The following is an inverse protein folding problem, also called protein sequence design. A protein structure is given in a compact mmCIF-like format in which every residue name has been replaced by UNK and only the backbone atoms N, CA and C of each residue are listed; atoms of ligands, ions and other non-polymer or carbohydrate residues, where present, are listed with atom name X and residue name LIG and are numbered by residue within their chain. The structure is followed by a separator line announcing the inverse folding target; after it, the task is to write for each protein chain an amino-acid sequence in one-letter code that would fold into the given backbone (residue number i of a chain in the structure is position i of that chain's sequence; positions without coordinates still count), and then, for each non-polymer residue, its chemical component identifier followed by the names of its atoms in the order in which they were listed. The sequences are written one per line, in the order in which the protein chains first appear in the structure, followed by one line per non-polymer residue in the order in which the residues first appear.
data_IF_967668931198
#
_entry.id   IF_967668931198
#
_cell.length_a   1.000
_cell.length_b   1.000
_cell.length_c   1.000
_cell.angle_alpha   90.00
_cell.angle_beta   90.00
_cell.angle_gamma   90.00
#
_symmetry.space_group_name_H-M   'P 1'
#
loop_
_entity.id
_entity.type
_entity.pdbx_description
1 polymer ?
#
# COMPACT_ATOMS: atom_id res chain seq x y z
N UNK A 1 -6.37 10.64 3.99
CA UNK A 1 -6.32 9.60 4.40
C UNK A 1 -4.41 8.87 4.15
N UNK A 2 -3.78 9.62 3.42
CA UNK A 2 -2.68 9.15 3.33
C UNK A 2 -2.09 9.13 4.46
N UNK A 3 -1.89 10.02 5.05
CA UNK A 3 -1.26 10.40 6.56
C UNK A 3 -2.08 9.62 7.84
N UNK A 4 -3.05 9.90 7.74
CA UNK A 4 -3.92 9.35 8.96
C UNK A 4 -4.03 7.72 9.37
N UNK A 5 -4.35 7.34 8.09
CA UNK A 5 -4.80 5.83 7.91
C UNK A 5 -3.27 4.95 8.37
N UNK A 6 -2.61 5.69 7.09
CA UNK A 6 -1.40 5.19 7.22
C UNK A 6 -0.42 4.63 8.73
N UNK A 7 -0.44 6.09 9.34
CA UNK A 7 -0.09 6.21 10.59
C UNK A 7 -1.12 5.62 11.91
N UNK A 8 -2.04 4.97 11.11
CA UNK A 8 -2.74 4.96 12.75
C UNK A 8 -2.87 2.76 12.53
N UNK A 9 -2.52 2.52 11.16
CA UNK A 9 -1.78 0.89 10.98
C UNK A 9 -0.45 0.79 11.31
N UNK A 10 0.78 2.08 11.53
CA UNK A 10 2.00 1.60 12.15
C UNK A 10 1.46 1.74 13.61
N UNK A 11 1.34 2.87 14.01
CA UNK A 11 0.99 3.27 15.62
C UNK A 11 0.33 1.95 16.16
N UNK A 12 -0.73 1.45 15.79
CA UNK A 12 -1.62 0.57 16.43
C UNK A 12 -1.15 -1.23 16.43
N UNK A 13 -0.20 -1.15 14.84
CA UNK A 13 0.20 -2.88 15.11
C UNK A 13 0.86 -3.45 16.53
N UNK A 14 1.78 -2.45 17.32
CA UNK A 14 2.19 -2.56 18.01
C UNK A 14 1.47 -2.99 19.89
N UNK A 15 0.94 -2.05 20.08
CA UNK A 15 -0.04 -1.82 20.76
C UNK A 15 -0.91 -3.42 20.52
N UNK A 16 -1.70 -3.90 19.60
CA UNK A 16 -2.43 -4.56 19.42
C UNK A 16 -1.80 -5.67 19.31
N UNK A 17 -0.69 -6.25 19.23
CA UNK A 17 -0.37 -7.52 19.60
C UNK A 17 0.25 -7.92 20.44
N UNK A 18 0.29 -6.80 21.45
CA UNK A 18 0.94 -6.67 23.12
C UNK A 18 -0.13 -7.12 23.61
N UNK A 19 -1.05 -6.35 23.34
CA UNK A 19 -2.72 -6.81 23.92
C UNK A 19 -3.40 -8.22 23.93
N UNK A 20 -2.88 -8.52 22.32
CA UNK A 20 -3.29 -9.84 22.24
C UNK A 20 -1.96 -10.92 22.94
N UNK A 21 -0.97 -10.24 23.89
CA UNK A 21 -0.27 -11.49 24.20
C UNK A 21 0.77 -12.28 23.40
N UNK A 22 0.96 -11.81 22.25
CA UNK A 22 1.67 -12.48 21.16
C UNK A 22 3.40 -11.75 21.26
N UNK A 23 4.52 -12.86 21.01
CA UNK A 23 5.79 -12.70 20.77
C UNK A 23 6.21 -11.65 20.14
N UNK A 24 7.47 -11.12 20.43
CA UNK A 24 7.66 -9.92 19.32
C UNK A 24 8.28 -10.71 17.87
N UNK A 25 8.39 -11.99 17.84
CA UNK A 25 8.72 -12.48 16.25
C UNK A 25 7.83 -12.45 15.85
N UNK A 26 6.56 -12.68 16.35
CA UNK A 26 5.13 -12.86 15.52
C UNK A 26 4.58 -11.64 15.22
N UNK A 27 4.85 -10.99 16.20
CA UNK A 27 4.68 -9.24 15.23
C UNK A 27 5.53 -9.15 14.12
N UNK A 28 6.96 -9.16 14.56
CA UNK A 28 7.57 -8.98 13.32
C UNK A 28 7.39 -9.20 11.93
N UNK A 29 6.91 -10.49 11.99
CA UNK A 29 6.10 -11.72 10.79
C UNK A 29 4.86 -11.33 10.03
N UNK A 30 4.74 -10.60 11.19
CA UNK A 30 2.63 -9.87 10.90
C UNK A 30 3.34 -8.91 10.41
N UNK A 31 3.99 -7.69 10.86
CA UNK A 31 4.53 -6.42 10.13
C UNK A 31 5.27 -6.77 8.79
N UNK A 32 6.15 -7.62 8.48
CA UNK A 32 6.62 -7.52 7.23
C UNK A 32 5.12 -8.28 6.21
N UNK A 33 4.29 -9.23 6.37
CA UNK A 33 3.20 -9.15 5.62
C UNK A 33 2.49 -8.15 5.46
N UNK A 34 2.08 -7.20 6.34
CA UNK A 34 1.75 -5.98 6.43
C UNK A 34 2.08 -5.06 5.86
N UNK A 35 3.38 -4.91 5.48
CA UNK A 35 4.48 -3.90 4.69
C UNK A 35 4.42 -4.49 3.42
N UNK A 36 4.07 -6.03 3.03
CA UNK A 36 4.26 -5.95 1.72
C UNK A 36 3.41 -5.75 0.50
N UNK A 37 2.40 -4.50 0.58
CA UNK A 37 1.57 -4.04 -0.34
C UNK A 37 2.09 -2.89 -1.09
N UNK A 38 3.27 -2.15 -0.08
CA UNK A 38 4.15 -1.25 -0.37
C UNK A 38 5.01 -1.35 -1.53
N UNK A 39 5.66 -2.38 -1.08
CA UNK A 39 6.69 -3.27 -2.39
C UNK A 39 6.27 -3.58 -3.52
N UNK A 40 4.39 -4.23 -3.35
CA UNK A 40 3.71 -4.42 -4.69
C UNK A 40 3.19 -3.01 -5.61
N UNK A 41 3.83 -2.04 -5.27
CA UNK A 41 3.20 -1.01 -5.81
C UNK A 41 3.68 -0.85 -7.62
N UNK A 42 4.90 -1.22 -7.81
CA UNK A 42 5.17 -1.28 -9.29
C UNK A 42 4.50 -2.77 -9.97
N UNK A 43 3.60 -3.33 -9.43
CA UNK A 43 2.93 -4.53 -9.76
C UNK A 43 1.41 -3.71 -10.13
N UNK A 44 1.15 -2.87 -8.82
CA UNK A 44 -0.26 -2.17 -8.89
C UNK A 44 -0.38 -1.34 -10.07
N UNK A 45 0.52 -0.05 -10.25
CA UNK A 45 1.05 0.74 -11.12
C UNK A 45 0.91 0.16 -13.06
N UNK A 46 1.71 -0.95 -13.02
CA UNK A 46 1.78 -1.72 -14.26
C UNK A 46 0.46 -1.95 -14.75
N UNK A 47 -0.46 -2.28 -13.68
CA UNK A 47 -1.48 -3.17 -13.82
C UNK A 47 -2.85 -1.87 -14.35
N UNK A 48 -2.30 -0.81 -13.27
CA UNK A 48 -3.47 0.40 -13.62
C UNK A 48 -3.32 1.30 -14.91
N UNK A 49 -1.95 0.92 -15.66
CA UNK A 49 -1.57 1.50 -16.61
C UNK A 49 -2.01 0.39 -18.31
N UNK A 50 -1.69 -0.47 -18.00
CA UNK A 50 -2.23 -1.65 -18.69
C UNK A 50 -3.72 -1.31 -19.30
N UNK A 51 -4.69 -1.76 -17.67
CA UNK A 51 -5.42 -2.40 -17.85
C UNK A 51 -7.14 -0.79 -17.57
N UNK A 52 -7.28 -0.17 -18.22
CA UNK A 52 -8.36 0.69 -17.73
C UNK A 52 -9.24 -0.15 -17.61
N UNK A 53 -10.07 0.21 -16.50
CA UNK A 53 -11.47 -0.32 -16.47
C UNK A 53 -12.93 0.54 -16.82
N UNK A 54 -13.27 0.59 -17.48
CA UNK A 54 -14.47 1.35 -17.58
C UNK A 54 -13.86 3.19 -18.23
N UNK A 55 -12.95 3.08 -18.87
CA UNK A 55 -12.19 4.07 -19.37
C UNK A 55 -11.48 4.69 -18.16
N UNK A 56 -11.37 4.50 -17.06
CA UNK A 56 -10.43 4.89 -16.21
C UNK A 56 -9.52 4.26 -15.59
N UNK A 57 -8.09 4.78 -15.59
CA UNK A 57 -6.84 3.96 -14.93
C UNK A 57 -6.72 4.00 -13.93
N UNK A 58 -7.45 4.82 -13.20
CA UNK A 58 -7.20 5.41 -11.50
C UNK A 58 -8.43 4.83 -10.69
N UNK A 59 -9.84 5.50 -11.37
CA UNK A 59 -10.88 5.76 -10.19
C UNK A 59 -11.48 4.26 -9.34
N UNK A 60 -11.39 3.19 -10.37
CA UNK A 60 -11.82 1.97 -10.28
C UNK A 60 -10.96 1.01 -9.03
N UNK A 61 -9.76 1.22 -9.76
CA UNK A 61 -8.29 0.49 -8.82
C UNK A 61 -8.73 1.29 -7.52
N UNK A 62 -9.00 3.06 -7.27
CA UNK A 62 -8.90 3.36 -6.30
C UNK A 62 -9.85 2.70 -5.39
N UNK A 63 -11.02 2.75 -5.74
CA UNK A 63 -12.60 2.28 -5.69
C UNK A 63 -12.26 0.68 -4.73
N UNK A 64 -11.71 0.33 -5.84
CA UNK A 64 -11.14 -1.56 -5.19
C UNK A 64 -10.93 -1.56 -4.34
N UNK A 65 -9.66 -0.78 -4.40
CA UNK A 65 -8.61 -0.94 -2.69
C UNK A 65 -9.39 -0.47 -1.54
N UNK A 66 -10.13 1.11 -1.64
CA UNK A 66 -10.95 1.39 -0.61
C UNK A 66 -12.02 0.42 0.15
N UNK A 67 -12.49 -0.65 -0.90
CA UNK A 67 -13.46 -1.29 -0.34
C UNK A 67 -12.83 -2.86 0.26
N UNK A 68 -11.55 -2.95 -0.12
CA UNK A 68 -10.99 -4.27 0.28
C UNK A 68 -10.08 -3.63 1.66
N UNK A 69 -9.66 -2.33 1.81
CA UNK A 69 -8.80 -2.08 2.97
C UNK A 69 -10.10 -1.81 4.48
N UNK A 70 -11.03 -1.25 3.81
CA UNK A 70 -12.37 -1.23 4.52
C UNK A 70 -13.00 -2.40 5.74
N UNK A 71 -12.87 -3.45 4.33
CA UNK A 71 -12.79 -4.99 5.19
C UNK A 71 -11.99 -5.26 5.86
N UNK A 72 -10.52 -5.13 5.32
CA UNK A 72 -9.28 -5.45 6.06
C UNK A 72 -10.09 -4.92 8.04
N UNK A 73 -10.08 -3.44 7.85
CA UNK A 73 -10.16 -2.59 9.41
C UNK A 73 -11.12 -3.46 9.63
N UNK A 74 -12.62 -3.99 9.04
CA UNK A 74 -13.96 -4.44 9.77
C UNK A 74 -13.60 -5.60 10.26
N UNK A 75 -12.82 -5.99 9.12
CA UNK A 75 -12.08 -7.18 9.74
C UNK A 75 -11.50 -6.72 11.37
N UNK A 76 -10.51 -6.60 11.51
CA UNK A 76 -9.62 -6.16 12.91
C UNK A 76 -10.35 -5.62 13.78
N UNK A 77 -11.71 -4.60 13.66
CA UNK A 77 -12.86 -4.03 14.31
C UNK A 77 -13.37 -5.12 15.19
N UNK A 78 -13.51 -6.12 14.11
CA UNK A 78 -14.89 -7.47 14.73
C UNK A 78 -14.31 -8.55 15.49
N UNK A 79 -12.64 -8.61 15.05
CA UNK A 79 -12.60 -9.79 15.05
C UNK A 79 -12.29 -10.47 16.80
N UNK A 80 -12.79 -11.43 17.28
CA UNK A 80 -12.88 -11.72 18.75
C UNK A 80 -11.15 -12.14 18.71
N UNK A 81 -10.93 -11.45 20.25
CA UNK A 81 -9.64 -11.94 20.57
C UNK A 81 -9.29 -13.15 20.81
N UNK A 82 -9.84 -14.01 20.95
CA UNK A 82 -9.20 -15.34 21.27
C UNK A 82 -9.21 -15.83 20.02
N UNK A 83 -9.59 -15.89 18.65
CA UNK A 83 -9.65 -15.64 17.33
C UNK A 83 -8.54 -15.77 16.86
N UNK A 84 -8.15 -13.90 17.29
CA UNK A 84 -7.41 -13.13 16.76
C UNK A 84 -5.82 -13.70 17.36
N UNK A 85 -6.04 -14.30 18.75
CA UNK A 85 -4.53 -15.08 19.09
C UNK A 85 -4.24 -16.13 18.35
N UNK A 86 -5.42 -17.15 18.80
CA UNK A 86 -5.16 -18.42 17.80
C UNK A 86 -4.63 -18.53 15.93
N UNK A 87 -5.06 -17.60 15.60
CA UNK A 87 -4.90 -17.23 14.39
C UNK A 87 -4.24 -16.22 13.82
N UNK A 88 -3.10 -15.68 14.24
CA UNK A 88 -2.21 -14.73 13.96
C UNK A 88 -2.54 -14.40 12.14
N UNK A 89 -2.42 -15.32 11.88
CA UNK A 89 -2.40 -15.25 9.99
C UNK A 89 -3.34 -14.57 9.60
N UNK A 90 -4.57 -14.42 9.93
CA UNK A 90 -5.60 -13.72 9.82
C UNK A 90 -5.47 -12.25 10.10
N UNK A 91 -5.10 -12.08 11.03
CA UNK A 91 -4.90 -10.41 12.02
C UNK A 91 -3.50 -9.92 10.80
N UNK A 92 -2.29 -10.87 10.02
CA UNK A 92 -1.80 -10.36 9.16
C UNK A 92 -2.70 -10.09 7.89
N UNK A 93 -3.24 -10.76 7.26
CA UNK A 93 -3.66 -10.64 6.33
C UNK A 93 -4.92 -9.84 6.22
N UNK A 94 -5.81 -9.02 6.88
CA UNK A 94 -6.19 -7.55 7.39
C UNK A 94 -5.68 -6.87 7.64
N UNK A 95 -4.29 -6.54 8.00
CA UNK A 95 -3.72 -5.43 8.16
C UNK A 95 -3.00 -5.48 6.80
N UNK A 96 -2.99 -6.30 5.72
CA UNK A 96 -2.65 -6.68 4.24
C UNK A 96 -3.29 -5.92 3.54
N UNK A 97 -4.65 -6.23 3.81
CA UNK A 97 -5.87 -5.46 2.88
C UNK A 97 -5.83 -3.96 3.42
N UNK A 98 -5.64 -3.80 4.43
CA UNK A 98 -5.80 -2.21 4.89
C UNK A 98 -4.46 -1.26 4.25
N UNK A 99 -3.76 -2.24 4.57
CA UNK A 99 -2.39 -1.28 3.45
C UNK A 99 -2.21 -1.49 2.47
N UNK A 100 -2.97 -2.58 1.57
CA UNK A 100 -3.64 -2.45 0.32
C UNK A 100 -3.82 -1.00 0.11
N UNK A 101 -5.19 -0.88 0.42
CA UNK A 101 -5.91 0.48 0.16
C UNK A 101 -4.96 1.73 0.44
N UNK A 102 -4.36 1.58 1.19
CA UNK A 102 -3.42 2.91 1.50
C UNK A 102 -1.93 2.88 0.23
N UNK A 103 -1.89 1.75 0.04
CA UNK A 103 -0.58 1.97 -0.98
C UNK A 103 -0.78 2.27 -2.70
N UNK A 104 -2.65 1.17 -2.93
CA UNK A 104 -2.45 1.75 -3.93
C UNK A 104 -3.08 3.68 -4.46
N UNK A 105 -3.92 3.96 -3.27
CA UNK A 105 -4.08 4.94 -3.54
C UNK A 105 -3.29 5.91 -3.14
N UNK A 106 -1.77 5.76 -2.77
CA UNK A 106 -0.89 6.65 -2.60
C UNK A 106 -0.02 6.72 -3.94
N UNK A 107 -0.01 5.37 -4.74
CA UNK A 107 0.73 5.65 -5.92
C UNK A 107 -0.25 6.62 -7.26
N UNK A 108 -1.54 6.35 -6.77
CA UNK A 108 -2.44 6.69 -8.27
C UNK A 108 -2.36 8.13 -7.59
N UNK A 109 -2.53 8.35 -6.56
CA UNK A 109 -2.70 9.95 -5.96
C UNK A 109 -0.78 10.63 -6.50
N UNK A 110 0.27 9.87 -6.42
CA UNK A 110 1.78 10.38 -6.75
C UNK A 110 1.70 10.28 -8.23
N UNK A 111 1.43 9.34 -8.95
CA UNK A 111 1.09 9.70 -10.24
C UNK A 111 0.41 10.99 -10.37
N UNK A 112 -0.95 10.84 -10.44
CA UNK A 112 -1.30 12.60 -10.85
C UNK A 112 -1.51 13.63 -10.23
N UNK A 113 -0.01 13.98 -9.13
CA UNK A 113 0.31 14.99 -9.19
C UNK A 113 1.34 15.24 -10.05
N UNK A 114 2.16 14.52 -10.16
CA UNK A 114 3.50 14.13 -10.72
C UNK A 114 3.16 14.94 -12.53
N UNK A 115 1.77 14.37 -12.69
CA UNK A 115 0.95 14.93 -13.82
C UNK A 115 0.67 16.79 -13.89
N UNK A 116 -0.23 16.74 -12.60
CA UNK A 116 -0.14 18.10 -12.39
C UNK A 116 0.97 18.87 -12.32
N UNK A 117 1.88 18.35 -11.64
CA UNK A 117 3.58 19.13 -11.69
C UNK A 117 3.88 19.83 -12.69
N UNK A 118 3.87 18.87 -14.02
CA UNK A 118 4.44 19.04 -15.59
C UNK A 118 3.85 19.93 -16.20
N UNK A 119 2.08 20.46 -15.79
CA UNK A 119 1.48 20.83 -16.24
C UNK A 119 1.49 22.21 -15.97
N UNK A 120 1.52 22.26 -14.45
CA UNK A 120 1.61 23.74 -13.63
C UNK A 120 2.79 24.56 -13.91
N UNK A 121 3.82 23.93 -13.90
CA UNK A 121 5.39 24.42 -13.63
C UNK A 121 5.53 24.62 -12.10
N UNK A 122 4.48 24.22 -11.22
CA UNK A 122 4.73 24.46 -9.61
C UNK A 122 4.93 23.27 -9.01
N UNK A 123 6.32 22.66 -9.72
CA UNK A 123 6.18 20.72 -8.89
C UNK A 123 6.36 20.87 -7.20
N UNK A 124 7.51 21.72 -7.31
CA UNK A 124 7.65 21.61 -5.73
C UNK A 124 7.01 21.96 -4.50
N UNK A 125 5.97 23.07 -5.06
CA UNK A 125 4.90 23.72 -4.33
C UNK A 125 4.12 22.37 -3.72
N UNK A 126 3.74 21.85 -5.24
CA UNK A 126 2.41 20.92 -5.07
C UNK A 126 2.81 19.55 -3.91
N UNK A 127 4.34 18.66 -4.03
CA UNK A 127 5.03 17.90 -3.30
C UNK A 127 5.11 18.46 -2.10
N UNK A 128 5.48 19.71 -1.27
CA UNK A 128 5.65 20.35 -0.37
C UNK A 128 4.10 20.65 0.41
N UNK A 129 2.96 20.81 0.12
CA UNK A 129 1.55 20.94 0.33
C UNK A 129 1.26 19.63 0.76
N UNK A 130 1.45 18.38 -0.18
CA UNK A 130 1.16 17.14 0.09
C UNK A 130 1.80 16.28 1.12
N UNK A 131 3.10 16.68 1.47
CA UNK A 131 3.46 16.00 2.58
C UNK A 131 3.21 17.02 3.72
N UNK A 132 3.10 18.32 3.73
CA UNK A 132 2.72 19.24 4.87
C UNK A 132 1.44 18.53 5.29
N UNK A 133 0.40 18.29 4.45
CA UNK A 133 -0.93 17.65 4.47
C UNK A 133 -1.07 16.31 5.46
N UNK A 134 0.02 15.65 4.88
CA UNK A 134 0.52 13.95 5.22
C UNK A 134 0.74 14.10 7.11
N UNK A 135 1.74 15.37 6.91
CA UNK A 135 2.38 14.96 8.41
C UNK A 135 1.71 15.96 9.56
N UNK A 136 0.58 16.46 8.95
CA UNK A 136 -0.63 16.83 10.14
C UNK A 136 -1.24 15.99 10.33
N UNK A 137 -1.62 14.68 9.53
CA UNK A 137 -2.26 13.81 9.63
C UNK A 137 -1.73 12.65 10.06
N UNK A 138 -0.70 12.18 10.29
CA UNK A 138 0.42 11.45 10.86
C UNK A 138 0.31 12.12 12.36
N UNK A 139 0.19 12.97 12.36
CA UNK A 139 0.67 13.93 13.98
C UNK A 139 -0.67 13.99 14.90
N UNK A 140 -2.04 14.17 14.03
CA UNK A 140 -3.58 13.78 14.89
C UNK A 140 -3.13 12.46 15.19
N UNK A 141 -2.71 11.34 14.75
CA UNK A 141 -3.06 9.40 14.41
C UNK A 141 -1.80 9.51 15.68
N UNK A 142 -0.98 10.24 15.90
CA UNK A 142 0.18 9.29 16.55
C UNK A 142 -0.42 10.24 18.06
N UNK A 143 -1.01 11.36 18.00
CA UNK A 143 -1.54 11.65 19.17
C UNK A 143 -2.82 11.07 20.13
N UNK A 144 -3.05 10.75 18.98
CA UNK A 144 -4.66 9.65 19.51
C UNK A 144 -4.17 8.32 19.83
N UNK A 145 -3.83 7.51 18.74
CA UNK A 145 -3.43 6.40 19.20
C UNK A 145 -3.29 5.48 20.39
N UNK A 146 -1.92 6.66 21.12
CA UNK A 146 -1.52 6.47 22.29
C UNK A 146 -2.35 6.60 23.77
N UNK A 147 -2.84 7.69 23.78
CA UNK A 147 -4.38 7.40 25.14
C UNK A 147 -5.30 6.39 24.50
N UNK A 148 -5.63 6.19 23.68
CA UNK A 148 -6.91 5.44 23.27
C UNK A 148 -6.38 3.91 23.55
N UNK A 149 -5.21 3.47 22.65
CA UNK A 149 -4.62 2.35 23.09
C UNK A 149 -4.55 2.00 24.19
N UNK A 150 -3.67 2.78 25.35
CA UNK A 150 -4.15 2.54 26.95
C UNK A 150 -4.93 2.83 28.06
N UNK A 151 -6.60 3.46 27.57
CA UNK A 151 -7.54 3.40 28.16
C UNK A 151 -8.46 2.34 28.01
N UNK A 152 -8.87 2.39 26.71
CA UNK A 152 -10.33 1.54 26.19
C UNK A 152 -9.38 0.13 25.53
N UNK A 153 -8.55 0.01 24.99
CA UNK A 153 -8.21 -0.89 23.96
C UNK A 153 -7.41 -0.60 22.61
N UNK A 154 -6.87 -1.20 21.77
CA UNK A 154 -6.47 -1.01 20.75
C UNK A 154 -7.30 -1.30 19.71
N UNK A 155 -8.08 -2.01 19.89
CA UNK A 155 -9.73 -2.37 19.15
C UNK A 155 -10.38 -0.65 18.64
N UNK A 156 -10.39 -0.37 19.47
CA UNK A 156 -10.73 0.92 19.33
C UNK A 156 -10.79 2.11 17.88
N UNK A 157 -9.54 2.28 18.45
CA UNK A 157 -8.59 2.91 16.90
C UNK A 157 -9.14 2.14 15.50
N UNK A 158 -9.41 1.34 15.20
CA UNK A 158 -9.76 0.56 13.91
C UNK A 158 -10.87 0.97 13.86
N UNK A 159 -12.16 1.43 14.70
CA UNK A 159 -13.01 1.79 14.50
C UNK A 159 -13.21 3.28 14.12
N UNK A 160 -12.17 4.10 14.87
CA UNK A 160 -11.90 5.43 14.51
C UNK A 160 -11.54 5.56 12.93
N UNK A 161 -10.52 4.18 12.62
CA UNK A 161 -10.19 4.31 11.24
C UNK A 161 -11.07 4.14 10.07
N UNK A 162 -12.09 3.30 10.33
CA UNK A 162 -12.98 3.10 9.97
C UNK A 162 -13.83 4.38 8.95
N UNK A 163 -14.53 5.20 9.25
CA UNK A 163 -14.86 6.18 8.86
C UNK A 163 -13.89 7.39 8.02
N UNK A 164 -12.74 6.83 8.60
CA UNK A 164 -11.67 7.73 7.85
C UNK A 164 -11.46 7.01 6.43
N UNK A 165 -11.50 5.59 6.49
CA UNK A 165 -11.19 5.09 5.51
C UNK A 165 -12.28 5.30 4.29
N UNK A 166 -13.70 4.87 5.19
CA UNK A 166 -15.11 5.02 4.28
C UNK A 166 -14.87 6.49 3.68
N UNK A 167 -14.54 7.42 3.98
CA UNK A 167 -14.70 9.02 3.74
C UNK A 167 -13.97 8.99 1.97
N UNK A 168 -13.36 7.76 1.72
CA UNK A 168 -12.46 8.20 0.40
C UNK A 168 -13.69 7.87 -0.66
N UNK A 169 -14.44 6.66 -0.17
CA UNK A 169 -15.31 6.63 -1.12
C UNK A 169 -16.17 7.32 -2.21
N UNK A 170 -16.33 8.75 -1.01
CA UNK A 170 -16.79 9.67 -1.59
C UNK A 170 -16.28 10.45 -3.16
N UNK A 171 -15.19 11.16 -2.70
CA UNK A 171 -14.36 11.89 -3.67
C UNK A 171 -13.49 10.67 -4.92
N UNK A 172 -13.50 9.67 -4.76
CA UNK A 172 -13.87 8.78 -5.63
C UNK A 172 -14.88 8.60 -6.68
N UNK A 173 -16.10 8.40 -5.86
CA UNK A 173 -17.23 7.90 -6.45
C UNK A 173 -17.58 9.33 -7.46
N UNK A 174 -17.36 10.58 -7.00
CA UNK A 174 -17.81 12.05 -7.44
C UNK A 174 -16.70 12.16 -8.66
N UNK A 175 -15.72 11.57 -8.54
CA UNK A 175 -14.73 11.93 -9.58
C UNK A 175 -14.00 13.22 -9.56
N UNK A 176 -13.69 13.37 -7.90
CA UNK A 176 -12.68 14.56 -7.99
C UNK A 176 -11.52 14.91 -8.71
N UNK A 177 -11.36 13.25 -8.74
CA UNK A 177 -9.54 13.44 -9.60
C UNK A 177 -10.19 13.74 -11.05
N UNK A 178 -9.57 14.26 -11.18
CA UNK A 178 -9.99 15.03 -12.64
C UNK A 178 -8.98 13.96 -13.81
N UNK A 179 -9.48 12.49 -14.50
CA UNK A 179 -8.95 11.62 -14.96
C UNK A 179 -9.20 11.90 -16.43
N UNK A 180 -8.59 11.71 -17.20
CA UNK A 180 -9.04 11.99 -19.35
C UNK A 180 -9.70 10.54 -19.28
N UNK A 181 -10.42 10.18 -19.78
CA UNK A 181 -11.35 9.19 -19.89
C UNK A 181 -11.17 8.73 -21.16
N UNK A 182 -10.32 7.63 -21.25
CA UNK A 182 -9.68 6.87 -22.72
C UNK A 182 -11.21 6.51 -23.24
N UNK A 183 -11.16 7.12 -24.57
CA UNK A 183 -12.49 7.25 -25.70
C UNK A 183 -12.84 5.53 -26.00
N UNK A 184 -14.29 4.87 -25.97
CA UNK A 184 -14.39 3.67 -26.77
C UNK A 184 -13.67 3.88 -28.00
N UNK A 185 -13.36 2.56 -28.42
CA UNK A 185 -13.13 1.31 -28.01
C UNK A 185 -12.23 0.55 -26.86
N UNK A 186 -11.21 1.27 -26.81
CA UNK A 186 -9.94 1.59 -25.77
C UNK A 186 -10.16 1.19 -24.45
N UNK A 187 -11.11 1.90 -23.90
CA UNK A 187 -11.78 2.13 -22.64
C UNK A 187 -11.77 0.75 -21.39
N UNK A 188 -11.72 -0.45 -22.26
CA UNK A 188 -11.53 -2.07 -21.26
C UNK A 188 -11.23 -2.55 -21.77
N UNK A 189 -10.21 -2.44 -22.63
CA UNK A 189 -9.21 -3.17 -23.33
C UNK A 189 -7.58 -2.66 -22.80
N UNK A 190 -7.23 -4.69 -22.67
CA UNK A 190 -5.60 -4.13 -22.13
C UNK A 190 -4.89 -3.77 -23.14
N UNK A 191 -4.00 -2.54 -22.88
CA UNK A 191 -3.32 -1.96 -23.86
C UNK A 191 -2.16 -2.73 -24.06
N UNK A 192 -2.19 -4.00 -24.20
CA UNK A 192 -0.63 -4.81 -24.87
C UNK A 192 -0.28 -3.72 -25.42
N UNK A 193 -0.01 -2.96 -26.38
CA UNK A 193 0.70 -2.44 -27.23
C UNK A 193 1.92 -1.68 -25.72
N UNK A 194 1.11 -0.23 -25.05
CA UNK A 194 2.10 -0.27 -23.85
C UNK A 194 2.77 -1.33 -23.08
N UNK A 195 1.81 -2.53 -22.90
CA UNK A 195 2.68 -3.43 -21.88
C UNK A 195 4.34 -4.21 -22.73
N UNK A 196 3.36 -4.20 -24.61
CA UNK A 196 5.03 -4.04 -25.00
C UNK A 196 6.47 -3.20 -24.61
N UNK A 197 6.01 -1.62 -24.92
CA UNK A 197 6.83 -0.47 -25.30
C UNK A 197 7.10 -0.63 -24.07
N UNK A 198 6.59 -1.11 -23.13
CA UNK A 198 7.25 -0.96 -21.21
C UNK A 198 7.50 -1.91 -20.65
N UNK A 199 7.98 -2.93 -21.46
CA UNK A 199 7.75 -4.51 -20.80
C UNK A 199 9.03 -4.66 -19.54
N UNK A 200 9.98 -3.54 -19.75
CA UNK A 200 11.30 -3.53 -18.84
C UNK A 200 10.58 -3.10 -17.17
N UNK A 201 10.02 -2.29 -16.70
CA UNK A 201 9.41 -1.74 -15.95
C UNK A 201 8.33 -2.75 -15.50
N UNK A 202 7.27 -2.91 -16.61
CA UNK A 202 6.38 -4.33 -16.14
C UNK A 202 6.66 -5.34 -15.56
N UNK A 203 8.03 -5.85 -16.26
CA UNK A 203 8.96 -6.94 -15.52
C UNK A 203 9.43 -6.66 -13.90
N UNK A 204 9.85 -5.24 -14.05
CA UNK A 204 10.90 -5.54 -12.49
C UNK A 204 9.07 -5.14 -11.86
N UNK A 205 8.15 -4.44 -12.11
CA UNK A 205 6.93 -4.74 -11.10
C UNK A 205 6.52 -5.94 -10.96
N UNK A 206 6.21 -7.02 -11.97
CA UNK A 206 6.03 -7.99 -11.71
C UNK A 206 6.93 -9.15 -10.85
N UNK A 207 8.22 -8.77 -11.17
CA UNK A 207 9.39 -9.38 -10.30
C UNK A 207 9.40 -9.00 -8.90
N UNK A 208 9.15 -7.67 -8.37
CA UNK A 208 8.74 -7.01 -6.71
C UNK A 208 7.95 -7.70 -6.49
N UNK A 209 7.07 -7.69 -7.12
CA UNK A 209 5.40 -8.08 -6.72
C UNK A 209 5.63 -8.89 -6.06
N UNK A 210 6.12 -10.31 -6.99
CA UNK A 210 5.52 -12.15 -7.03
C UNK A 210 7.04 -12.05 -5.71
N UNK A 211 8.08 -11.23 -6.09
CA UNK A 211 9.07 -11.15 -4.57
C UNK A 211 8.24 -11.11 -2.67
N UNK A 212 7.31 -10.14 -3.31
CA UNK A 212 7.11 -9.45 -2.05
C UNK A 212 5.61 -10.20 -1.24
N UNK A 213 4.81 -11.03 -2.60
CA UNK A 213 4.05 -12.30 -1.86
C UNK A 213 4.80 -13.01 -2.46
N UNK A 214 5.51 -13.67 -2.41
CA UNK A 214 6.61 -15.21 -1.95
C UNK A 214 6.92 -14.47 -0.23
N UNK A 215 7.26 -13.25 0.01
CA UNK A 215 7.89 -13.18 1.26
C UNK A 215 6.54 -13.20 2.36
N UNK A 216 5.35 -12.67 2.06
CA UNK A 216 4.25 -12.70 2.85
C UNK A 216 4.06 -13.99 3.18
N UNK A 217 3.94 -15.04 2.21
CA UNK A 217 3.68 -16.54 2.18
C UNK A 217 4.61 -17.43 3.11
N UNK A 218 5.63 -16.54 2.42
CA UNK A 218 6.90 -17.44 3.57
C UNK A 218 6.94 -16.96 5.12
N UNK A 219 6.54 -15.35 5.30
CA UNK A 219 6.47 -15.43 6.31
C UNK A 219 5.33 -15.97 7.35
N UNK A 220 3.93 -16.15 6.66
CA UNK A 220 2.84 -16.95 7.13
C UNK A 220 3.05 -18.31 7.66
N UNK A 221 4.04 -18.70 6.92
CA UNK A 221 4.29 -20.41 6.61
C UNK A 221 5.27 -21.21 7.46
N UNK A 222 6.54 -20.83 7.08
CA UNK A 222 7.87 -20.73 7.57
C UNK A 222 8.69 -19.93 8.47
N UNK A 223 9.65 -21.01 9.09
CA UNK A 223 10.60 -20.45 10.15
C UNK A 223 11.13 -19.25 9.71
N UNK A 224 11.28 -18.31 11.06
CA UNK A 224 12.00 -17.59 10.72
C UNK A 224 13.08 -17.22 9.64
N UNK A 225 14.25 -18.34 10.63
CA UNK A 225 15.09 -18.79 9.01
C UNK A 225 15.13 -18.96 7.93
N UNK A 226 14.05 -19.39 7.32
CA UNK A 226 13.22 -19.43 5.87
C UNK A 226 13.21 -17.65 5.35
N UNK A 227 12.62 -17.47 5.92
CA UNK A 227 12.23 -15.93 5.94
C UNK A 227 13.54 -15.64 5.82
N UNK A 228 14.33 -15.12 6.45
CA UNK A 228 15.71 -14.45 6.54
C UNK A 228 16.48 -15.04 5.54
N UNK A 229 16.80 -16.27 5.05
CA UNK A 229 16.94 -16.72 3.87
C UNK A 229 16.61 -15.53 2.32
N UNK A 230 15.14 -16.40 2.55
CA UNK A 230 14.38 -16.03 1.08
C UNK A 230 14.47 -14.66 1.09
N UNK A 231 14.46 -13.05 1.99
CA UNK A 231 14.19 -12.30 2.22
C UNK A 231 15.69 -11.93 1.44
N UNK A 232 16.93 -12.28 1.93
CA UNK A 232 18.35 -12.01 1.45
C UNK A 232 18.49 -12.63 0.42
N UNK A 233 17.89 -13.49 -0.66
CA UNK A 233 18.38 -13.72 -1.99
C UNK A 233 17.18 -12.98 -2.81
N UNK A 234 16.05 -12.73 -2.17
CA UNK A 234 15.21 -11.86 -2.97
C UNK A 234 15.75 -10.55 -3.35
N UNK A 235 16.16 -10.05 -2.40
CA UNK A 235 16.81 -8.95 -2.08
C UNK A 235 18.50 -8.82 -3.66
N UNK A 236 19.04 -9.45 -3.15
CA UNK A 236 20.06 -9.74 -4.16
C UNK A 236 19.33 -9.98 -5.81
N UNK A 237 18.73 -10.61 -5.10
CA UNK A 237 18.14 -11.07 -6.81
C UNK A 237 16.99 -9.63 -7.89
N UNK A 238 16.24 -9.34 -6.84
CA UNK A 238 16.03 -7.51 -7.33
C UNK A 238 16.82 -6.43 -7.68
N UNK A 239 17.44 -6.67 -6.79
CA UNK A 239 18.83 -5.55 -7.05
C UNK A 239 19.57 -5.68 -7.98
N UNK A 240 19.72 -6.92 -8.28
CA UNK A 240 20.72 -7.87 -9.95
C UNK A 240 19.60 -6.69 -10.93
N UNK A 241 18.31 -7.10 -11.08
CA UNK A 241 17.20 -7.29 -11.86
C UNK A 241 17.31 -5.73 -12.19
N UNK A 242 17.50 -5.27 -11.22
CA UNK A 242 17.22 -3.80 -11.44
C UNK A 242 18.17 -2.76 -12.33
N UNK A 243 19.42 -3.39 -11.65
CA UNK A 243 20.82 -3.06 -11.77
C UNK A 243 20.46 -3.13 -13.57
N UNK A 244 19.97 -4.54 -14.51
CA UNK A 244 19.95 -4.93 -15.80
C UNK A 244 18.76 -4.43 -16.20
N UNK A 245 17.48 -3.99 -15.64
CA UNK A 245 16.40 -3.60 -16.19
C UNK A 245 15.94 -2.05 -16.48
N UNK A 246 16.72 -1.53 -15.05
CA UNK A 246 16.37 0.49 -15.10
C UNK A 246 16.76 0.53 -16.43
N UNK A 247 16.86 2.02 -17.29
CA UNK A 247 17.70 2.96 -17.93
C UNK A 247 18.40 3.71 -17.16
N UNK A 248 19.84 3.35 -17.64
CA UNK A 248 20.72 4.06 -16.90
C UNK A 248 20.65 4.91 -15.81
N UNK A 249 19.78 5.90 -16.52
CA UNK A 249 19.41 7.25 -15.66
C UNK A 249 18.77 7.01 -14.67
N UNK A 250 17.60 6.37 -14.32
CA UNK A 250 16.96 5.96 -13.45
C UNK A 250 17.90 5.25 -12.26
N UNK A 251 18.85 4.45 -12.63
CA UNK A 251 19.94 3.77 -11.41
C UNK A 251 20.62 5.07 -11.21
N UNK A 252 20.92 6.05 -11.48
CA UNK A 252 21.87 6.98 -11.23
C UNK A 252 21.23 7.83 -10.09
N UNK A 253 19.94 8.13 -10.63
CA UNK A 253 18.59 8.64 -9.85
C UNK A 253 19.02 7.66 -7.77
N UNK A 254 18.97 7.16 -8.45
CA UNK A 254 18.53 6.08 -6.98
C UNK A 254 19.76 5.59 -6.42
N UNK A 255 21.04 5.64 -7.20
CA UNK A 255 21.94 5.59 -6.28
C UNK A 255 22.50 6.64 -6.05
N UNK A 256 21.70 8.34 -5.78
CA UNK A 256 21.80 9.56 -5.29
C UNK A 256 21.05 9.45 -3.90
N UNK A 257 20.13 8.81 -3.74
CA UNK A 257 19.35 8.28 -2.61
C UNK A 257 19.80 7.64 -1.44
N UNK A 258 20.50 6.64 -1.80
CA UNK A 258 21.29 6.06 -0.86
C UNK A 258 22.18 6.66 -0.15
#
# INVERSE_FOLDING_TARGET
VKGIIYQYLMTVGLPYFKWLGLDGVKYQTNFTIAWTPWAMKGIFASLTDAWPIGGYHAKWYMFIANVLGVAGLLGLAVLPRETARTHVWIVGAFFFMAQVQVAVQDMLLDGKYTELMAISGRGNEIVTYVWFMSTVGNMMASATVGPISDSVGPGLVFWIALPIALQTAYPILRGWMPEERVPPPNGSKLQVAKVKSEWRTFAMGCSTGVAALGLAIVGAAFSPFVQLVYTLSVSVVVSILSCFLCKREQATTSLYFL
#
